data_IF_596734478486
#
_entry.id   IF_596734478486
#
_cell.length_a   1.000
_cell.length_b   1.000
_cell.length_c   1.000
_cell.angle_alpha   90.00
_cell.angle_beta   90.00
_cell.angle_gamma   90.00
#
_symmetry.space_group_name_H-M   'P 1'
#
loop_
_entity.id
_entity.type
_entity.pdbx_description
1 polymer ?
#
# COMPACT_ATOMS: atom_id res chain seq x y z
N UNK A 1 -3.01 15.91 10.07
CA UNK A 1 -4.17 16.53 9.94
C UNK A 1 -4.21 18.23 10.46
N UNK A 2 -3.90 18.61 11.56
CA UNK A 2 -4.03 19.55 12.04
C UNK A 2 -3.33 20.50 11.37
N UNK A 3 -1.44 20.38 11.50
CA UNK A 3 -0.61 21.24 10.68
C UNK A 3 -0.96 21.22 9.12
N UNK A 4 -1.49 20.48 8.05
CA UNK A 4 -2.34 20.67 6.74
C UNK A 4 -3.03 21.68 6.68
N UNK A 5 -3.81 21.33 7.97
CA UNK A 5 -5.55 22.09 7.68
C UNK A 5 -5.30 23.55 7.80
N UNK A 6 -6.24 24.39 7.01
CA UNK A 6 -5.96 25.84 6.97
C UNK A 6 -7.32 26.71 8.20
N UNK A 7 -8.00 26.16 8.46
CA UNK A 7 -8.72 25.92 9.66
C UNK A 7 -9.78 24.95 10.30
N UNK A 8 -10.09 25.21 11.93
CA UNK A 8 -10.87 24.72 12.39
C UNK A 8 -11.82 23.20 11.95
N UNK A 9 -12.70 23.97 11.01
CA UNK A 9 -13.75 23.56 10.49
C UNK A 9 -13.08 22.10 9.08
N UNK A 10 -11.87 22.11 8.58
CA UNK A 10 -11.53 21.45 7.69
C UNK A 10 -10.71 20.33 8.58
N UNK A 11 -10.18 20.63 10.16
CA UNK A 11 -9.74 19.49 10.51
C UNK A 11 -10.72 19.07 11.27
N UNK A 12 -12.08 19.08 11.95
CA UNK A 12 -13.74 18.64 12.35
C UNK A 12 -13.69 17.50 11.01
N UNK A 13 -13.80 18.15 10.03
CA UNK A 13 -14.55 17.14 8.65
C UNK A 13 -13.44 16.31 8.43
N UNK A 14 -12.03 16.34 8.51
CA UNK A 14 -11.16 15.32 8.56
C UNK A 14 -11.64 14.40 9.40
N UNK A 15 -11.71 14.58 10.38
CA UNK A 15 -11.76 13.56 12.05
C UNK A 15 -13.29 12.96 11.67
N UNK A 16 -14.71 13.90 11.14
CA UNK A 16 -15.41 13.04 10.92
C UNK A 16 -15.28 12.23 9.64
N UNK A 17 -14.54 12.46 8.77
CA UNK A 17 -14.32 11.47 7.89
C UNK A 17 -13.65 10.20 8.26
N UNK A 18 -12.94 10.58 8.93
CA UNK A 18 -11.73 9.14 9.71
C UNK A 18 -13.35 8.11 10.23
N UNK A 19 -13.57 8.76 11.43
CA UNK A 19 -15.03 8.16 12.52
C UNK A 19 -15.66 7.80 11.87
N UNK A 20 -16.65 8.26 10.64
CA UNK A 20 -17.65 7.78 9.71
C UNK A 20 -17.40 6.18 9.15
N UNK A 21 -18.16 5.20 10.12
CA UNK A 21 -18.29 3.95 9.55
C UNK A 21 -18.96 3.77 8.21
N UNK A 22 -19.41 4.75 7.46
CA UNK A 22 -20.08 4.26 6.43
C UNK A 22 -18.95 4.67 5.40
N UNK A 23 -17.74 5.12 5.23
CA UNK A 23 -16.31 5.27 4.53
C UNK A 23 -15.49 4.05 4.84
N UNK A 24 -15.44 3.29 4.23
CA UNK A 24 -14.28 2.18 3.70
C UNK A 24 -13.20 2.87 3.43
N UNK A 25 -11.98 2.61 4.42
CA UNK A 25 -10.69 3.17 3.62
C UNK A 25 -10.53 2.30 2.49
N UNK A 26 -10.64 0.91 2.47
CA UNK A 26 -10.55 0.45 1.56
C UNK A 26 -11.23 0.35 0.12
N UNK A 27 -12.46 1.26 -0.10
CA UNK A 27 -13.05 1.70 -0.81
C UNK A 27 -12.81 2.97 -1.52
N UNK A 28 -11.95 3.66 -0.49
CA UNK A 28 -11.37 4.98 -1.24
C UNK A 28 -9.74 4.45 -1.47
N UNK A 29 -9.22 3.36 -1.16
CA UNK A 29 -8.06 3.08 -2.17
C UNK A 29 -8.51 2.75 -3.52
N UNK A 30 -9.42 1.30 -3.64
CA UNK A 30 -9.68 1.30 -4.57
C UNK A 30 -10.60 1.82 -6.10
N UNK A 31 -10.82 3.43 -5.62
CA UNK A 31 -11.43 4.72 -6.41
C UNK A 31 -9.95 4.92 -6.90
N UNK A 32 -8.92 4.98 -5.97
CA UNK A 32 -7.66 5.83 -6.51
C UNK A 32 -7.04 4.67 -7.40
N UNK A 33 -6.38 3.30 -7.07
CA UNK A 33 -6.36 2.34 -7.96
C UNK A 33 -7.24 2.08 -9.69
N UNK A 34 -8.21 2.59 -9.15
CA UNK A 34 -8.91 2.26 -10.53
C UNK A 34 -8.77 4.17 -11.27
N UNK A 35 -8.33 5.38 -10.94
CA UNK A 35 -8.11 6.32 -11.49
C UNK A 35 -6.78 5.91 -12.11
N UNK A 36 -5.97 5.45 -11.20
CA UNK A 36 -4.58 5.23 -12.06
C UNK A 36 -4.65 4.29 -12.79
N UNK A 37 -5.75 3.26 -12.80
CA UNK A 37 -5.64 2.13 -14.13
C UNK A 37 -6.36 3.40 -15.41
N UNK A 38 -7.40 3.96 -15.24
CA UNK A 38 -7.34 4.90 -16.41
C UNK A 38 -6.60 5.78 -16.72
N UNK A 39 -5.70 6.37 -15.79
CA UNK A 39 -4.52 7.06 -16.57
C UNK A 39 -3.20 6.32 -17.21
N UNK A 40 -3.51 4.93 -16.87
CA UNK A 40 -2.34 4.34 -17.47
C UNK A 40 -2.90 4.07 -19.03
N UNK A 41 -3.82 4.23 -19.59
CA UNK A 41 -4.40 4.47 -20.97
C UNK A 41 -3.62 5.27 -22.04
N UNK A 42 -3.45 6.36 -21.30
CA UNK A 42 -2.72 7.06 -21.87
C UNK A 42 -1.29 7.11 -22.65
N UNK A 43 -0.41 5.96 -21.70
CA UNK A 43 1.01 5.85 -22.31
C UNK A 43 1.51 4.34 -22.72
N UNK A 44 2.02 4.33 -23.48
CA UNK A 44 2.28 3.04 -24.46
C UNK A 44 2.71 2.19 -23.94
N UNK A 45 3.73 2.78 -22.67
CA UNK A 45 4.79 1.64 -21.79
C UNK A 45 4.66 2.67 -20.35
N UNK A 46 4.52 1.49 -19.68
CA UNK A 46 4.62 1.62 -18.45
C UNK A 46 5.75 0.63 -17.69
N UNK A 47 5.79 1.42 -16.49
CA UNK A 47 7.17 0.52 -15.50
C UNK A 47 6.05 0.46 -14.41
N UNK A 48 6.17 -0.84 -14.03
CA UNK A 48 5.57 -1.64 -11.91
C UNK A 48 6.64 -1.08 -11.16
N UNK A 49 7.17 -0.13 -10.44
CA UNK A 49 7.64 -0.01 -9.79
C UNK A 49 7.09 -0.37 -8.03
N UNK A 50 7.82 -1.39 -7.33
CA UNK A 50 7.43 -2.20 -6.23
C UNK A 50 8.52 -2.35 -5.31
N UNK A 51 7.35 -1.77 -4.04
CA UNK A 51 8.94 -1.42 -2.85
C UNK A 51 7.95 -1.90 -1.31
N UNK A 52 8.60 -1.86 -0.46
CA UNK A 52 7.88 -2.16 1.11
C UNK A 52 8.50 -0.95 1.89
N UNK A 53 7.39 -0.36 1.92
CA UNK A 53 8.07 0.70 3.46
C UNK A 53 7.72 0.50 4.42
N UNK A 54 8.68 0.80 5.50
CA UNK A 54 8.47 0.48 7.11
C UNK A 54 7.31 2.01 7.87
N UNK A 55 6.22 1.81 7.99
CA UNK A 55 5.46 3.20 8.98
C UNK A 55 5.85 2.53 10.32
N UNK A 56 6.45 3.65 11.05
CA UNK A 56 6.95 3.56 12.43
C UNK A 56 5.73 4.54 13.20
N UNK A 57 5.31 3.65 14.30
CA UNK A 57 4.17 5.08 15.60
C UNK A 57 4.95 5.05 16.53
N UNK A 58 5.38 6.53 16.94
CA UNK A 58 5.98 6.63 18.28
C UNK A 58 4.71 6.37 19.39
N UNK A 59 3.63 6.48 18.90
CA UNK A 59 2.63 6.65 19.94
C UNK A 59 1.89 5.33 21.05
N UNK A 60 1.81 5.33 21.99
CA UNK A 60 1.63 3.82 22.08
C UNK A 60 -0.20 3.78 22.13
N UNK A 61 -0.90 4.52 21.57
CA UNK A 61 -2.26 4.22 21.74
C UNK A 61 -2.64 3.27 20.70
N UNK A 62 -2.06 2.92 20.01
CA UNK A 62 -2.35 2.12 18.84
C UNK A 62 -1.58 0.62 18.79
N UNK A 63 -1.16 0.41 19.69
CA UNK A 63 -0.05 -0.60 19.86
C UNK A 63 -0.37 -2.21 19.55
N UNK A 64 -1.64 -2.41 20.00
CA UNK A 64 -1.97 -3.72 20.10
C UNK A 64 -2.72 -3.86 18.51
N UNK A 65 -2.65 -3.33 17.66
CA UNK A 65 -2.46 -3.40 15.92
C UNK A 65 -1.49 -3.33 15.56
N UNK A 66 -0.49 -3.48 16.02
CA UNK A 66 0.80 -2.88 15.59
C UNK A 66 1.93 -3.86 15.95
N UNK A 67 2.71 -4.52 15.43
CA UNK A 67 3.89 -5.46 14.92
C UNK A 67 4.91 -4.60 14.87
N UNK A 68 6.15 -5.12 15.65
CA UNK A 68 7.27 -5.30 15.39
C UNK A 68 7.93 -5.01 13.92
N UNK A 69 8.61 -3.45 13.60
CA UNK A 69 8.99 -2.92 12.53
C UNK A 69 10.67 -3.55 12.30
N UNK A 70 11.24 -2.95 13.39
CA UNK A 70 13.04 -2.88 13.39
C UNK A 70 13.16 -3.94 14.34
N UNK A 71 14.30 -4.24 14.81
CA UNK A 71 14.95 -4.83 15.83
C UNK A 71 14.59 -4.64 17.21
N UNK A 72 13.92 -3.14 17.29
CA UNK A 72 14.14 -2.75 18.72
C UNK A 72 12.68 -2.97 19.04
N UNK A 73 12.62 -3.82 20.25
CA UNK A 73 10.90 -3.99 20.48
C UNK A 73 10.02 -3.03 20.94
N UNK A 74 10.38 -2.00 20.86
CA UNK A 74 9.75 -0.69 21.48
C UNK A 74 9.14 -0.14 19.68
N UNK A 75 9.83 -0.34 19.36
CA UNK A 75 9.26 0.22 17.73
C UNK A 75 8.10 -0.62 16.87
N UNK A 76 6.96 0.30 16.83
CA UNK A 76 6.12 -0.98 16.73
C UNK A 76 5.16 -0.04 15.45
N UNK A 77 5.00 -0.47 14.02
CA UNK A 77 4.32 -0.20 13.21
C UNK A 77 3.77 -1.31 12.33
N UNK A 78 3.83 -0.99 10.68
CA UNK A 78 3.34 -1.74 9.91
C UNK A 78 4.10 -1.29 8.48
N UNK A 79 4.32 -2.80 7.92
CA UNK A 79 4.87 -3.12 6.24
C UNK A 79 3.88 -1.88 5.00
N UNK A 80 4.34 -1.48 4.38
CA UNK A 80 3.21 -1.01 3.47
C UNK A 80 3.97 -1.21 2.17
N UNK A 81 3.21 -2.35 1.46
CA UNK A 81 3.89 -2.65 -0.16
C UNK A 81 3.26 -2.08 -1.00
N UNK A 82 4.15 -1.68 -1.98
CA UNK A 82 3.26 -0.58 -2.97
C UNK A 82 3.58 -0.61 -4.47
N UNK A 83 2.64 -0.79 -5.14
CA UNK A 83 3.34 -0.82 -6.68
C UNK A 83 2.61 0.89 -7.16
N UNK A 84 3.74 1.38 -7.99
CA UNK A 84 3.32 2.48 -8.10
C UNK A 84 4.05 2.66 -9.62
N UNK A 85 2.68 3.22 -10.83
CA UNK A 85 3.19 2.88 -11.97
C UNK A 85 3.84 4.29 -12.55
N UNK A 86 4.55 4.14 -13.18
CA UNK A 86 5.69 5.24 -14.09
C UNK A 86 5.77 5.17 -15.38
N UNK A 87 5.48 6.12 -16.10
CA UNK A 87 5.20 6.33 -17.39
C UNK A 87 6.54 6.93 -17.68
N UNK A 88 7.43 5.92 -18.78
CA UNK A 88 8.90 6.58 -18.84
C UNK A 88 8.98 7.72 -19.96
N UNK A 89 8.02 7.82 -21.11
CA UNK A 89 7.69 8.65 -22.08
C UNK A 89 7.46 10.07 -21.69
N UNK A 90 6.86 10.52 -20.13
CA UNK A 90 6.80 11.56 -19.53
C UNK A 90 7.44 11.69 -18.47
N UNK A 91 8.45 10.75 -17.57
CA UNK A 91 8.91 11.09 -16.94
C UNK A 91 8.58 11.07 -15.19
N UNK A 92 7.40 10.73 -15.33
CA UNK A 92 6.17 11.30 -14.42
C UNK A 92 5.56 9.64 -13.49
N UNK A 93 5.20 9.97 -12.41
CA UNK A 93 4.45 8.81 -11.85
C UNK A 93 3.07 8.84 -12.31
N UNK A 94 2.44 7.79 -12.64
CA UNK A 94 1.08 7.67 -12.78
C UNK A 94 0.05 7.53 -11.94
N UNK A 95 0.65 6.82 -10.93
CA UNK A 95 -0.11 7.09 -9.99
C UNK A 95 -0.08 5.33 -9.04
N UNK A 96 -0.46 4.83 -7.58
CA UNK A 96 -0.63 3.90 -6.95
C UNK A 96 -1.36 3.07 -7.66
N UNK A 97 -1.13 1.92 -8.63
CA UNK A 97 -2.68 0.69 -8.76
C UNK A 97 -2.41 -0.33 -7.74
N UNK A 98 -2.11 -0.46 -6.40
CA UNK A 98 -2.26 -1.93 -5.40
C UNK A 98 -1.23 -0.87 -4.16
N UNK A 99 -1.44 -1.12 -3.36
CA UNK A 99 -1.05 -1.36 -2.01
C UNK A 99 -1.52 -2.26 -0.99
N UNK A 100 -0.44 -3.04 -0.16
CA UNK A 100 -1.07 -3.47 0.61
C UNK A 100 -0.61 -3.33 2.20
N UNK A 101 -1.31 -3.52 3.33
CA UNK A 101 -0.19 -3.44 4.88
C UNK A 101 -0.86 -4.51 5.19
N UNK A 102 0.47 -4.82 6.38
CA UNK A 102 0.09 -5.85 7.13
C UNK A 102 1.10 -5.61 8.62
N UNK A 103 1.07 -6.02 9.82
CA UNK A 103 1.22 -6.02 10.74
C UNK A 103 2.31 -7.16 10.74
N UNK A 104 4.02 -7.08 11.42
CA UNK A 104 4.74 -8.60 11.71
C UNK A 104 3.89 -8.80 13.22
N UNK A 105 3.62 -10.66 13.05
CA UNK A 105 3.09 -10.65 14.27
C UNK A 105 4.33 -10.62 15.24
N UNK A 106 4.23 -9.81 16.63
CA UNK A 106 4.94 -9.92 17.69
C UNK A 106 5.64 -11.53 18.43
N UNK A 107 5.02 -12.13 18.08
CA UNK A 107 5.28 -13.98 18.73
C UNK A 107 6.42 -14.73 18.19
N UNK A 108 6.44 -13.89 16.65
CA UNK A 108 7.79 -14.18 16.06
C UNK A 108 9.17 -13.48 15.80
N UNK A 109 8.87 -12.43 16.69
CA UNK A 109 10.53 -11.85 17.36
C UNK A 109 11.51 -12.96 17.38
N UNK A 110 12.34 -12.00 16.77
CA UNK A 110 14.02 -12.72 17.36
C UNK A 110 13.99 -14.56 16.31
N UNK A 111 13.18 -14.94 15.99
CA UNK A 111 13.53 -16.48 15.05
C UNK A 111 14.12 -16.25 14.34
N UNK A 112 14.97 -15.70 13.73
CA UNK A 112 15.59 -16.16 12.54
C UNK A 112 15.22 -17.50 12.22
N UNK A 113 15.88 -18.29 12.82
CA UNK A 113 15.87 -19.72 12.43
C UNK A 113 15.18 -20.42 11.55
N UNK A 114 13.96 -19.91 11.66
CA UNK A 114 12.55 -20.42 11.59
C UNK A 114 12.56 -20.19 10.08
N UNK A 115 12.68 -19.02 9.84
CA UNK A 115 12.84 -18.84 8.80
C UNK A 115 12.50 -19.18 7.16
N UNK A 116 13.36 -20.39 7.40
CA UNK A 116 12.91 -21.43 5.90
C UNK A 116 12.21 -22.45 6.38
N UNK A 117 11.52 -22.76 7.15
CA UNK A 117 10.34 -23.71 7.18
C UNK A 117 9.36 -23.36 7.40
N UNK A 118 9.01 -21.99 7.12
CA UNK A 118 7.64 -20.89 7.57
C UNK A 118 6.85 -21.56 5.79
N UNK A 119 6.17 -21.59 5.62
CA UNK A 119 4.97 -22.05 4.50
C UNK A 119 5.30 -20.43 3.56
N UNK A 120 5.08 -20.51 2.50
CA UNK A 120 5.34 -19.47 1.83
C UNK A 120 4.39 -18.78 1.98
N UNK A 121 3.20 -18.57 2.67
CA UNK A 121 1.90 -17.56 2.41
C UNK A 121 2.29 -17.05 3.62
N UNK A 122 3.76 -17.19 4.68
CA UNK A 122 3.79 -16.28 5.66
C UNK A 122 4.85 -15.86 5.69
N UNK A 123 5.47 -15.71 4.44
CA UNK A 123 6.75 -14.71 4.16
C UNK A 123 6.22 -13.51 3.39
N UNK A 124 7.39 -12.59 3.81
CA UNK A 124 6.87 -11.40 3.08
C UNK A 124 6.78 -10.85 1.85
N UNK A 125 7.96 -12.33 1.09
CA UNK A 125 7.61 -12.32 -0.50
C UNK A 125 6.52 -12.83 -0.82
N UNK A 126 5.39 -13.23 -0.19
CA UNK A 126 4.16 -13.51 -0.23
C UNK A 126 2.87 -12.08 -0.98
N UNK A 127 3.24 -11.30 -0.01
CA UNK A 127 3.09 -9.90 -0.14
C UNK A 127 3.17 -9.45 -1.87
N UNK A 128 4.51 -9.22 -2.05
CA UNK A 128 5.14 -9.24 -3.65
C UNK A 128 4.46 -9.61 -4.51
N UNK A 129 3.91 -11.50 -4.33
CA UNK A 129 3.19 -11.82 -5.66
C UNK A 129 2.13 -11.65 -5.37
N UNK A 130 1.22 -11.42 -3.70
CA UNK A 130 0.01 -11.13 -4.28
C UNK A 130 -0.41 -9.80 -4.64
N UNK A 131 0.31 -8.71 -4.63
CA UNK A 131 0.36 -7.50 -5.56
C UNK A 131 0.61 -7.01 -6.93
N UNK A 132 1.31 -8.43 -7.36
CA UNK A 132 1.94 -8.01 -8.54
C UNK A 132 0.76 -9.02 -8.72
N UNK A 133 -0.08 -9.84 -8.52
CA UNK A 133 -1.33 -10.94 -9.05
C UNK A 133 -2.44 -9.84 -9.03
N UNK A 134 -2.87 -9.13 -7.98
CA UNK A 134 -4.25 -7.88 -7.50
C UNK A 134 -3.72 -7.03 -8.91
N UNK A 135 -2.23 -6.54 -9.63
CA UNK A 135 -2.12 -5.93 -10.33
C UNK A 135 -2.60 -6.08 -11.53
N UNK A 136 -2.38 -7.36 -12.03
CA UNK A 136 -2.58 -8.28 -12.89
C UNK A 136 -3.80 -7.98 -13.66
N UNK A 137 -4.63 -8.56 -12.04
CA UNK A 137 -6.32 -8.43 -12.10
C UNK A 137 -7.06 -7.31 -12.08
N UNK A 138 -6.16 -5.95 -12.28
CA UNK A 138 -7.06 -4.49 -12.58
C UNK A 138 -6.83 -4.92 -14.20
N UNK A 139 -6.36 -5.47 -14.92
CA UNK A 139 -6.65 -5.53 -16.70
C UNK A 139 -6.00 -4.18 -17.17
N UNK A 140 -4.80 -3.46 -16.83
CA UNK A 140 -3.74 -2.64 -17.09
C UNK A 140 -3.48 -3.70 -18.72
N UNK A 141 -3.25 -4.86 -18.32
CA UNK A 141 -2.83 -5.15 -20.03
C UNK A 141 -4.12 -5.44 -21.12
N UNK A 142 -4.87 -4.97 -20.93
CA UNK A 142 -6.05 -4.39 -22.10
C UNK A 142 -5.99 -3.27 -22.72
N UNK A 143 -5.27 -2.24 -22.40
CA UNK A 143 -5.19 -1.00 -22.28
C UNK A 143 -3.60 -1.22 -23.61
N UNK A 144 -2.87 -1.94 -23.37
CA UNK A 144 -1.68 -2.41 -24.05
C UNK A 144 -1.68 -3.19 -25.33
N UNK A 145 -2.97 -3.68 -25.36
CA UNK A 145 -3.32 -5.11 -26.68
C UNK A 145 -4.10 -4.29 -27.64
N UNK A 146 -4.88 -2.97 -27.49
CA UNK A 146 -6.02 -2.24 -28.62
C UNK A 146 -5.16 -1.74 -29.71
N UNK A 147 -3.50 -1.35 -29.99
CA UNK A 147 -3.27 -0.79 -31.05
C UNK A 147 -2.49 -1.58 -31.40
N UNK A 148 -2.17 -2.81 -31.84
CA UNK A 148 -2.14 -3.80 -32.82
C UNK A 148 -2.66 -4.38 -34.02
N UNK A 149 -3.24 -3.27 -34.55
CA UNK A 149 -4.11 -3.02 -35.53
C UNK A 149 -3.46 -2.33 -36.60
#
# INVERSE_FOLDING_TARGET
IVKSSQSTAQVEGAYRLIRNPSVSPQAIAEAGFTATVRACEAHPLLLALEDTTTINFSHSTASDDLGNTTTNPKTRGLLAHSVLMYAPDSALPVGLIEQQRWSRVTDTYGVKHQRKERPYEEKESYHWQQASERMAERDVSSAITSDAG
#
